data_IF_307547073354
#
_entry.id   IF_307547073354
#
_cell.length_a   1.000
_cell.length_b   1.000
_cell.length_c   1.000
_cell.angle_alpha   90.00
_cell.angle_beta   90.00
_cell.angle_gamma   90.00
#
_symmetry.space_group_name_H-M   'P 1'
#
loop_
_entity.id
_entity.type
_entity.pdbx_description
1 polymer ?
#
# COMPACT_ATOMS: atom_id res chain seq x y z
N UNK A 1 3.14 -33.79 -15.13
CA UNK A 1 4.79 -33.30 -14.91
C UNK A 1 5.48 -33.44 -13.79
N UNK A 2 6.40 -34.03 -12.92
CA UNK A 2 6.61 -33.85 -11.68
C UNK A 2 7.74 -32.55 -11.50
N UNK A 3 7.60 -31.81 -10.99
CA UNK A 3 8.65 -30.67 -11.21
C UNK A 3 10.07 -31.32 -10.48
N UNK A 4 11.27 -30.94 -11.30
CA UNK A 4 12.78 -31.01 -11.02
C UNK A 4 13.15 -30.80 -9.98
N UNK A 5 13.47 -31.33 -9.24
CA UNK A 5 13.98 -31.09 -7.35
C UNK A 5 14.66 -29.66 -7.44
N UNK A 6 15.06 -29.45 -8.34
CA UNK A 6 15.96 -27.88 -8.22
C UNK A 6 14.73 -27.22 -8.67
N UNK A 7 14.13 -27.15 -9.66
CA UNK A 7 12.64 -26.10 -9.61
C UNK A 7 12.08 -26.28 -8.41
N UNK A 8 12.30 -26.73 -7.04
CA UNK A 8 11.20 -27.36 -5.98
C UNK A 8 11.90 -26.28 -4.72
N UNK A 9 13.36 -26.47 -4.87
CA UNK A 9 14.47 -26.08 -4.19
C UNK A 9 14.38 -24.41 -4.41
N UNK A 10 14.10 -24.20 -5.80
CA UNK A 10 14.08 -22.49 -5.87
C UNK A 10 12.92 -21.82 -5.28
N UNK A 11 12.10 -22.33 -6.04
CA UNK A 11 10.56 -21.83 -5.29
C UNK A 11 10.30 -21.70 -3.79
N UNK A 12 11.22 -22.82 -2.92
CA UNK A 12 10.92 -22.57 -1.54
C UNK A 12 11.92 -21.54 -0.97
N UNK A 13 13.07 -21.10 -1.67
CA UNK A 13 13.86 -20.40 -1.61
C UNK A 13 13.39 -19.03 -1.63
N UNK A 14 12.97 -18.83 -2.93
CA UNK A 14 12.05 -18.03 -3.01
C UNK A 14 10.54 -17.37 -2.24
N UNK A 15 10.04 -18.21 -1.97
CA UNK A 15 8.92 -17.75 -0.60
C UNK A 15 9.29 -17.67 0.71
N UNK A 16 10.79 -18.16 1.14
CA UNK A 16 11.17 -17.63 1.70
C UNK A 16 11.79 -16.42 2.18
N UNK A 17 12.29 -16.15 1.22
CA UNK A 17 12.66 -14.62 1.04
C UNK A 17 11.79 -13.89 0.97
N UNK A 18 10.78 -14.13 0.05
CA UNK A 18 9.12 -12.53 0.49
C UNK A 18 8.37 -12.65 1.55
N UNK A 19 8.61 -13.74 2.10
CA UNK A 19 8.28 -13.89 3.67
C UNK A 19 9.33 -13.25 4.67
N UNK A 20 10.52 -13.29 4.88
CA UNK A 20 11.69 -12.41 5.45
C UNK A 20 11.31 -11.04 5.33
N UNK A 21 11.09 -10.48 3.98
CA UNK A 21 10.83 -8.88 3.67
C UNK A 21 9.46 -9.03 4.46
N UNK A 22 8.44 -9.26 5.26
CA UNK A 22 7.68 -9.00 5.69
C UNK A 22 7.39 -9.67 7.44
N UNK A 23 8.61 -9.73 8.00
CA UNK A 23 8.61 -10.41 8.66
C UNK A 23 7.97 -11.56 9.21
N UNK A 24 7.39 -12.10 7.74
CA UNK A 24 6.53 -13.75 8.08
C UNK A 24 6.93 -14.78 7.94
N UNK A 25 8.19 -15.29 8.24
CA UNK A 25 8.97 -16.60 8.10
C UNK A 25 8.14 -17.83 9.08
N UNK A 26 7.61 -17.06 9.93
CA UNK A 26 6.90 -18.21 10.98
C UNK A 26 5.49 -18.12 10.18
N UNK A 27 5.27 -18.03 9.43
CA UNK A 27 4.05 -17.98 8.63
C UNK A 27 4.37 -19.01 7.32
N UNK A 28 5.61 -19.42 7.20
CA UNK A 28 5.74 -20.58 6.12
C UNK A 28 4.66 -21.61 6.34
N UNK A 29 4.83 -22.16 7.30
CA UNK A 29 3.56 -23.63 7.56
C UNK A 29 2.93 -23.27 8.13
N UNK A 30 2.08 -21.63 8.02
CA UNK A 30 0.26 -21.70 8.93
C UNK A 30 -1.12 -21.43 7.56
N UNK A 31 -1.49 -22.45 8.44
CA UNK A 31 -2.73 -22.23 7.15
C UNK A 31 -3.54 -21.14 6.86
N UNK A 32 -3.72 -20.51 5.95
CA UNK A 32 -4.15 -19.28 6.08
C UNK A 32 -5.45 -18.83 6.17
N UNK A 33 -6.01 -20.16 6.80
CA UNK A 33 -7.84 -19.95 7.36
C UNK A 33 -7.61 -19.92 8.78
N UNK A 34 -6.24 -20.04 9.49
CA UNK A 34 -5.96 -19.56 11.25
C UNK A 34 -5.25 -18.62 11.19
N UNK A 35 -4.94 -17.83 10.45
CA UNK A 35 -3.92 -16.48 10.27
C UNK A 35 -4.98 -15.24 10.48
N UNK A 36 -4.41 -14.19 11.22
CA UNK A 36 -4.78 -13.07 11.78
C UNK A 36 -5.02 -12.10 10.13
N UNK A 37 -5.89 -11.50 10.29
CA UNK A 37 -5.94 -10.62 9.35
C UNK A 37 -4.63 -9.87 8.53
N UNK A 38 -4.12 -9.35 9.83
CA UNK A 38 -2.36 -8.65 9.17
C UNK A 38 -1.68 -9.58 8.64
N UNK A 39 -1.86 -10.71 9.60
CA UNK A 39 -0.90 -12.18 8.79
C UNK A 39 -1.14 -12.69 7.76
N UNK A 40 -2.16 -12.94 7.08
CA UNK A 40 -2.59 -12.72 5.83
C UNK A 40 -2.60 -11.62 4.88
N UNK A 41 -2.73 -10.93 5.19
CA UNK A 41 -2.43 -9.19 4.24
C UNK A 41 -0.94 -9.13 4.27
N UNK A 42 -0.07 -9.61 5.21
CA UNK A 42 1.44 -9.63 5.27
C UNK A 42 1.84 -11.03 3.93
N UNK A 43 1.36 -11.93 4.09
CA UNK A 43 1.69 -13.12 2.96
C UNK A 43 0.85 -12.43 1.65
N UNK A 44 -0.21 -11.77 1.36
CA UNK A 44 -0.44 -11.67 0.38
C UNK A 44 0.58 -10.52 0.09
N UNK A 45 0.67 -9.90 0.39
CA UNK A 45 2.27 -9.19 0.02
C UNK A 45 3.40 -9.47 -0.42
N UNK A 46 4.12 -10.43 0.30
CA UNK A 46 4.90 -11.26 0.00
C UNK A 46 4.46 -12.45 -1.50
N UNK A 47 3.27 -12.66 -1.27
CA UNK A 47 3.03 -13.56 -2.17
C UNK A 47 3.14 -12.75 -3.91
N UNK A 48 2.83 -11.27 -3.88
CA UNK A 48 3.03 -10.73 -5.08
C UNK A 48 4.33 -10.20 -5.27
N UNK A 49 4.50 -9.97 -4.37
CA UNK A 49 6.73 -9.41 -4.60
C UNK A 49 7.36 -10.53 -5.03
N UNK A 50 7.12 -12.40 -4.25
CA UNK A 50 8.02 -13.46 -5.41
C UNK A 50 7.78 -13.86 -6.30
N UNK A 51 6.58 -12.88 -7.17
CA UNK A 51 7.16 -13.12 -8.66
C UNK A 51 7.79 -12.25 -9.64
N UNK A 52 8.47 -11.35 -8.43
CA UNK A 52 9.10 -9.73 -9.22
C UNK A 52 9.14 -9.29 -10.07
N UNK A 53 7.47 -8.44 -9.85
CA UNK A 53 6.62 -8.20 -10.57
C UNK A 53 7.50 -6.54 -11.67
N UNK A 54 6.93 -6.17 -12.82
CA UNK A 54 6.96 -4.96 -13.46
C UNK A 54 5.77 -4.18 -12.76
N UNK A 55 4.62 -4.79 -12.51
CA UNK A 55 3.61 -3.46 -12.25
C UNK A 55 3.10 -4.62 -11.12
N UNK A 56 3.09 -3.58 -9.89
CA UNK A 56 2.37 -3.86 -8.69
C UNK A 56 1.21 -3.31 -8.32
N UNK A 57 -0.11 -3.96 -8.61
CA UNK A 57 -1.23 -3.43 -8.05
C UNK A 57 -1.69 -3.85 -6.56
N UNK A 58 -2.14 -2.77 -5.42
CA UNK A 58 -2.34 -3.11 -4.64
C UNK A 58 -3.37 -1.77 -3.96
N UNK A 59 -4.72 -3.28 -3.69
CA UNK A 59 -5.72 -2.47 -3.29
C UNK A 59 -5.74 -2.78 -1.69
N UNK A 60 -6.19 -1.89 -0.75
CA UNK A 60 -6.30 -1.24 0.52
C UNK A 60 -4.59 -2.30 1.13
N UNK A 61 -3.74 -1.91 0.59
CA UNK A 61 -2.50 -3.00 1.16
C UNK A 61 -1.93 -3.00 3.02
N UNK A 62 -2.24 -1.87 3.36
CA UNK A 62 -2.12 -1.31 4.59
C UNK A 62 -3.70 -1.93 5.59
N UNK A 63 -4.52 -2.43 4.94
CA UNK A 63 -5.86 -2.96 6.11
C UNK A 63 -5.65 -3.89 7.09
N UNK A 64 -5.81 -3.64 8.04
CA UNK A 64 -6.14 -4.64 9.29
C UNK A 64 -4.55 -4.88 10.01
N UNK A 65 -3.29 -3.91 8.96
CA UNK A 65 -2.13 -3.78 9.93
C UNK A 65 -2.14 -2.60 10.74
N UNK A 66 -1.58 -3.51 11.99
CA UNK A 66 -1.07 -2.42 13.18
C UNK A 66 0.22 -1.04 12.24
N UNK A 67 0.19 -0.07 13.14
CA UNK A 67 1.10 0.49 12.62
C UNK A 67 2.48 0.57 12.49
N UNK A 68 3.27 -0.45 12.85
CA UNK A 68 4.76 -0.72 12.94
C UNK A 68 4.41 -2.12 11.36
N UNK A 69 3.57 -2.38 11.00
CA UNK A 69 3.51 -3.50 9.84
C UNK A 69 3.08 -2.60 8.65
N UNK A 70 2.08 -1.74 8.85
CA UNK A 70 1.52 -0.96 7.81
C UNK A 70 2.65 0.13 7.44
N UNK A 71 3.54 0.81 7.99
CA UNK A 71 5.05 1.58 7.68
C UNK A 71 5.92 0.16 7.13
N UNK A 72 6.14 -0.84 7.90
CA UNK A 72 7.08 -1.98 6.94
C UNK A 72 7.01 -2.24 5.69
N UNK A 73 5.41 -2.51 5.36
CA UNK A 73 4.58 -2.88 4.03
C UNK A 73 5.12 -1.82 3.14
N UNK A 74 4.72 -0.68 3.47
CA UNK A 74 4.66 0.73 3.00
C UNK A 74 6.20 0.97 2.43
N UNK A 75 7.02 0.88 3.26
CA UNK A 75 8.52 0.96 2.88
C UNK A 75 9.37 -0.35 1.97
N UNK A 76 8.90 -1.18 2.04
CA UNK A 76 8.68 -2.11 1.23
C UNK A 76 8.35 -2.18 -0.27
N UNK A 77 6.73 -1.70 -0.35
CA UNK A 77 6.55 -1.42 -1.93
C UNK A 77 7.50 -0.25 -2.23
N UNK A 78 7.98 0.51 -1.75
CA UNK A 78 8.61 2.00 -2.16
C UNK A 78 10.03 1.27 -2.25
N UNK A 79 10.46 0.54 -1.88
CA UNK A 79 11.73 -0.30 -1.81
C UNK A 79 12.21 -0.56 -3.50
N UNK A 80 10.87 -1.96 -3.52
CA UNK A 80 10.49 -2.47 -4.82
C UNK A 80 10.61 -1.27 -6.04
N UNK A 81 9.83 -0.21 -6.00
CA UNK A 81 9.65 0.45 -7.00
C UNK A 81 11.11 1.40 -7.10
N UNK A 82 12.02 1.75 -5.79
CA UNK A 82 13.27 2.52 -6.28
C UNK A 82 14.65 1.33 -7.17
N UNK A 83 14.24 0.25 -6.11
CA UNK A 83 15.98 -0.86 -6.95
C UNK A 83 15.07 -1.65 -7.72
N UNK A 84 13.91 -2.29 -7.94
CA UNK A 84 13.29 -3.19 -8.96
C UNK A 84 12.92 -2.44 -10.48
N UNK A 85 12.65 -0.74 -9.95
CA UNK A 85 12.08 -0.13 -11.17
C UNK A 85 10.77 -0.85 -11.30
N UNK A 86 10.16 -0.78 -10.46
CA UNK A 86 8.47 -1.51 -10.11
C UNK A 86 7.71 -0.57 -10.49
N UNK A 87 6.74 -0.41 -11.44
CA UNK A 87 5.33 0.19 -11.11
C UNK A 87 4.69 -0.11 -10.10
N UNK A 88 4.38 1.08 -9.41
CA UNK A 88 3.28 0.40 -8.23
C UNK A 88 1.84 1.51 -8.61
N UNK A 89 0.67 0.89 -8.58
CA UNK A 89 -0.37 1.36 -8.14
C UNK A 89 -1.01 1.06 -7.04
N UNK A 90 -1.59 2.08 -5.30
CA UNK A 90 -2.19 1.52 -4.72
C UNK A 90 -3.44 2.24 -4.49
N UNK A 91 -4.31 1.62 -4.09
CA UNK A 91 -5.54 2.25 -3.36
C UNK A 91 -5.78 2.24 -2.43
N UNK A 92 -6.21 3.52 -1.67
CA UNK A 92 -6.01 2.87 -0.26
C UNK A 92 -6.87 4.58 0.34
N UNK A 93 -7.60 4.33 1.42
CA UNK A 93 -8.21 5.61 2.34
C UNK A 93 -7.01 6.12 2.98
N UNK A 94 -6.47 5.34 3.93
CA UNK A 94 -5.16 5.26 4.67
C UNK A 94 -3.86 6.30 4.25
N UNK A 95 -4.11 7.29 3.34
CA UNK A 95 -3.28 8.19 2.39
C UNK A 95 -1.69 8.54 3.58
N UNK A 96 -1.92 8.84 4.83
CA UNK A 96 -0.96 9.29 5.39
C UNK A 96 0.69 8.66 5.55
N UNK A 97 -0.18 7.07 5.59
CA UNK A 97 0.74 5.68 5.72
C UNK A 97 2.11 5.99 4.56
N UNK A 98 1.57 6.29 3.09
CA UNK A 98 1.64 6.24 1.92
C UNK A 98 2.47 7.37 1.54
N UNK A 99 2.14 8.15 1.60
CA UNK A 99 2.21 9.65 1.29
C UNK A 99 3.88 10.21 1.06
N UNK A 100 4.36 9.60 1.81
CA UNK A 100 5.92 9.97 1.66
C UNK A 100 6.46 9.54 0.38
N UNK A 101 6.10 8.35 0.08
CA UNK A 101 6.86 7.54 -0.93
C UNK A 101 5.75 7.74 -2.26
N UNK A 102 4.60 8.58 -2.55
CA UNK A 102 3.94 8.65 -3.76
C UNK A 102 4.45 9.36 -4.52
N UNK A 103 4.88 9.31 -6.21
CA UNK A 103 5.31 10.54 -6.96
C UNK A 103 4.12 11.17 -7.21
N UNK A 104 2.96 10.75 -7.33
CA UNK A 104 1.60 11.11 -8.13
C UNK A 104 0.48 10.91 -7.15
N UNK A 105 -0.79 11.39 -7.23
CA UNK A 105 -1.61 11.15 -6.54
C UNK A 105 -3.34 10.99 -7.97
N UNK A 106 -3.95 10.36 -7.55
CA UNK A 106 -5.31 10.80 -8.37
C UNK A 106 -6.67 10.34 -7.49
N UNK A 107 -6.52 11.88 -7.12
CA UNK A 107 -8.32 11.74 -6.33
C UNK A 107 -9.16 11.69 -7.05
N UNK A 108 -10.25 10.87 -6.44
CA UNK A 108 -11.33 10.10 -7.59
C UNK A 108 -12.30 10.62 -5.97
N UNK A 109 -13.31 11.62 -7.05
CA UNK A 109 -14.88 11.78 -5.62
C UNK A 109 -15.95 11.98 -6.78
N UNK A 110 -17.21 11.29 -6.49
CA UNK A 110 -18.20 10.97 -7.73
C UNK A 110 -18.10 10.70 -8.84
N UNK A 111 -17.18 10.53 -9.57
CA UNK A 111 -16.32 10.51 -10.92
C UNK A 111 -15.85 11.76 -11.85
N UNK A 112 -15.77 12.67 -10.37
CA UNK A 112 -14.30 13.96 -10.69
C UNK A 112 -13.26 13.13 -10.38
N UNK A 113 -12.36 14.17 -11.01
CA UNK A 113 -10.41 13.56 -10.62
C UNK A 113 -9.96 14.56 -10.80
N UNK A 114 -8.83 14.19 -10.12
CA UNK A 114 -6.87 15.39 -9.89
C UNK A 114 -6.61 14.33 -9.98
N UNK A 115 -5.44 14.33 -10.71
CA UNK A 115 -4.12 13.81 -11.25
C UNK A 115 -2.70 15.11 -10.90
N UNK A 116 -1.81 14.31 -10.06
CA UNK A 116 -0.94 15.97 -9.60
C UNK A 116 0.09 15.12 -8.66
N UNK A 117 1.23 15.96 -8.47
CA UNK A 117 2.15 15.55 -7.37
C UNK A 117 0.96 15.71 -5.48
N UNK A 118 1.72 15.35 -4.38
CA UNK A 118 1.05 15.70 -3.33
C UNK A 118 0.09 17.23 -3.32
N UNK A 119 1.29 17.77 -3.49
CA UNK A 119 1.24 19.09 -2.79
C UNK A 119 -0.01 19.90 -3.93
N UNK A 120 -0.15 19.35 -5.20
CA UNK A 120 -0.86 19.78 -6.20
C UNK A 120 -2.07 19.29 -5.85
N UNK A 121 -2.34 18.15 -5.03
CA UNK A 121 -3.79 17.62 -5.17
C UNK A 121 -4.13 17.57 -3.95
N UNK A 122 -3.44 17.72 -3.37
CA UNK A 122 -3.55 17.28 -1.58
C UNK A 122 -3.52 19.24 -0.32
N UNK A 123 -4.86 19.87 -1.15
CA UNK A 123 -4.81 20.92 -0.60
C UNK A 123 -6.12 21.76 -0.47
N UNK A 124 -6.85 22.31 0.37
CA UNK A 124 -8.22 22.94 0.47
C UNK A 124 -8.61 23.44 -1.01
N UNK A 125 -8.52 24.17 -1.73
CA UNK A 125 -8.89 24.50 -3.17
C UNK A 125 -9.22 23.09 -4.21
N UNK A 126 -8.47 22.35 -4.02
CA UNK A 126 -8.33 21.07 -5.28
C UNK A 126 -9.94 20.37 -4.42
N UNK A 127 -9.30 20.05 -3.40
CA UNK A 127 -10.54 19.11 -2.55
C UNK A 127 -11.84 19.51 -2.26
N UNK A 128 -11.82 20.77 -1.64
CA UNK A 128 -13.37 21.64 -1.64
C UNK A 128 -13.68 21.46 -3.66
N UNK A 129 -13.23 21.51 -4.23
CA UNK A 129 -13.76 21.54 -5.86
C UNK A 129 -14.56 20.58 -6.37
N UNK A 130 -13.22 19.26 -5.95
CA UNK A 130 -13.76 18.24 -5.93
C UNK A 130 -14.88 17.33 -5.42
N UNK A 131 -15.47 17.71 -4.04
CA UNK A 131 -16.03 17.44 -3.01
C UNK A 131 -17.84 18.47 -3.51
N UNK A 132 -17.31 19.62 -3.82
CA UNK A 132 -17.97 20.63 -3.59
C UNK A 132 -18.32 20.83 -2.57
N UNK A 133 -18.08 21.64 -1.46
CA UNK A 133 -18.14 21.55 0.18
C UNK A 133 -16.72 22.25 0.43
N UNK A 134 -16.85 23.03 1.15
CA UNK A 134 -15.97 23.61 1.99
C UNK A 134 -15.54 22.42 2.78
N UNK A 135 -13.88 22.13 2.18
CA UNK A 135 -13.11 21.37 2.78
C UNK A 135 -11.73 22.24 3.01
N UNK A 136 -11.50 21.61 4.20
CA UNK A 136 -10.07 22.33 4.56
C UNK A 136 -9.04 21.21 4.93
N UNK A 137 -7.90 21.29 4.62
CA UNK A 137 -6.58 21.06 4.44
C UNK A 137 -5.85 21.66 4.96
N UNK A 138 -5.08 20.59 6.63
CA UNK A 138 -3.86 21.38 6.92
C UNK A 138 -2.64 20.35 6.89
N UNK A 139 -1.72 20.58 6.91
CA UNK A 139 -0.25 19.58 6.89
C UNK A 139 0.00 20.11 8.37
N UNK A 140 -0.25 19.02 8.57
CA UNK A 140 0.51 19.16 10.66
C UNK A 140 1.97 18.10 10.26
N UNK A 141 3.10 18.79 10.50
CA UNK A 141 4.25 18.09 10.32
C UNK A 141 4.29 17.36 9.20
N UNK A 142 4.65 16.05 8.62
CA UNK A 142 4.70 15.21 7.56
C UNK A 142 2.98 14.60 7.30
N UNK A 143 1.89 15.13 7.87
CA UNK A 143 0.87 14.19 7.75
C UNK A 143 -0.71 15.48 7.09
N UNK A 144 -1.33 15.17 6.46
CA UNK A 144 -2.17 15.60 6.30
C UNK A 144 -3.92 15.12 6.49
N UNK A 145 -4.46 16.58 7.37
CA UNK A 145 -5.80 15.91 7.96
C UNK A 145 -6.78 16.87 7.07
N UNK A 146 -7.46 16.34 6.79
CA UNK A 146 -9.11 17.11 5.70
C UNK A 146 -10.04 16.95 6.82
N UNK A 147 -10.55 18.39 6.86
CA UNK A 147 -11.76 18.44 7.62
C UNK A 147 -12.67 19.21 6.37
N UNK A 148 -14.11 18.41 6.86
CA UNK A 148 -15.25 19.02 5.63
C UNK A 148 -16.52 19.36 6.59
N UNK A 149 -17.30 20.26 6.82
CA UNK A 149 -18.62 20.61 7.40
C UNK A 149 -19.63 19.82 8.18
N UNK A 150 -19.34 18.39 7.87
CA UNK A 150 -20.10 17.90 8.49
C UNK A 150 -19.43 16.55 9.56
N UNK A 151 -18.27 17.14 10.01
CA UNK A 151 -17.28 16.44 10.96
C UNK A 151 -16.01 15.56 10.69
N UNK A 152 -15.79 15.40 9.11
CA UNK A 152 -14.79 14.74 9.10
C UNK A 152 -15.20 13.64 8.15
N UNK A 153 -14.51 13.44 7.21
CA UNK A 153 -14.24 12.54 5.75
C UNK A 153 -13.10 11.60 6.40
N UNK A 154 -13.35 10.05 6.54
CA UNK A 154 -12.29 9.80 7.14
C UNK A 154 -11.31 9.51 5.85
N UNK A 155 -10.25 10.02 6.10
CA UNK A 155 -8.49 9.47 5.19
C UNK A 155 -8.07 8.52 5.53
#
# INVERSE_FOLDING_TARGET
>A
MPLRSDDRRRRREAVQHALEQVNGERLADVRAGVMSGGELQRVRIAQALASDPMLLLCDEPLLALDPANAKLVAELINRRRREANTTVIVVTHEINTILPYVDRVLYLVDGRFRIGTVEQVMNTETLSMLYRADIQVAKVKDRYVVVGEDGGYPL
#
